data_IF_937191467795
#
_entry.id   IF_937191467795
#
_cell.length_a   1.000
_cell.length_b   1.000
_cell.length_c   1.000
_cell.angle_alpha   90.00
_cell.angle_beta   90.00
_cell.angle_gamma   90.00
#
_symmetry.space_group_name_H-M   'P 1'
#
loop_
_entity.id
_entity.type
_entity.pdbx_description
1 polymer ?
#
# COMPACT_ATOMS: atom_id res chain seq x y z
N UNK A 1 33.55 -14.31 10.97
CA UNK A 1 32.16 -14.87 10.46
C UNK A 1 31.02 -14.58 11.14
N UNK A 2 30.96 -14.42 12.47
CA UNK A 2 30.11 -14.44 13.55
C UNK A 2 29.46 -12.68 13.33
N UNK A 3 30.14 -12.09 13.30
CA UNK A 3 30.49 -10.22 13.61
C UNK A 3 29.75 -9.70 12.45
N UNK A 4 30.75 -10.14 10.92
CA UNK A 4 29.83 -10.28 9.78
C UNK A 4 28.53 -10.38 9.79
N UNK A 5 27.94 -11.45 9.99
CA UNK A 5 26.40 -11.53 9.85
C UNK A 5 25.91 -11.11 11.55
N UNK A 6 26.11 -10.76 12.02
CA UNK A 6 25.56 -9.84 12.82
C UNK A 6 25.21 -8.31 12.18
N UNK A 7 26.46 -7.96 11.53
CA UNK A 7 26.33 -6.49 11.53
C UNK A 7 25.41 -6.28 9.73
N UNK A 8 25.84 -7.29 9.23
CA UNK A 8 24.61 -7.09 8.22
C UNK A 8 23.01 -7.70 8.78
N UNK A 9 22.82 -8.58 9.82
CA UNK A 9 21.76 -8.35 9.98
C UNK A 9 21.23 -7.00 10.86
N UNK A 10 21.91 -6.46 11.92
CA UNK A 10 21.79 -5.35 12.30
C UNK A 10 21.74 -3.76 10.93
N UNK A 11 22.17 -3.75 9.79
CA UNK A 11 21.73 -2.74 9.24
C UNK A 11 20.65 -3.88 8.25
N UNK A 12 20.48 -4.41 8.17
CA UNK A 12 19.00 -5.37 7.46
C UNK A 12 17.94 -4.59 8.47
N UNK A 13 17.91 -5.13 9.84
CA UNK A 13 16.96 -4.37 10.74
C UNK A 13 17.13 -2.77 11.15
N UNK A 14 18.04 -2.38 10.75
CA UNK A 14 17.92 -0.34 10.76
C UNK A 14 17.06 0.27 9.44
N UNK A 15 17.06 -0.86 8.18
CA UNK A 15 16.95 -0.26 6.95
C UNK A 15 14.82 -0.67 6.94
N UNK A 16 14.40 -1.73 7.87
CA UNK A 16 13.37 -2.48 7.78
C UNK A 16 12.04 -1.10 7.97
N UNK A 17 11.52 -0.69 7.45
CA UNK A 17 10.27 -0.36 7.61
C UNK A 17 8.89 -0.94 7.94
N UNK A 18 8.69 -1.72 7.73
CA UNK A 18 7.66 -2.93 8.11
C UNK A 18 8.27 -4.17 7.87
N UNK A 19 7.88 -4.64 9.00
CA UNK A 19 8.17 -5.91 8.91
C UNK A 19 7.01 -7.04 9.76
N UNK A 20 6.68 -8.02 9.13
CA UNK A 20 5.24 -9.13 9.27
C UNK A 20 5.94 -10.41 9.55
N UNK A 21 5.89 -11.34 10.75
CA UNK A 21 5.90 -12.36 10.15
C UNK A 21 4.86 -13.10 11.03
N UNK A 22 4.73 -14.34 9.92
CA UNK A 22 4.19 -15.32 10.83
C UNK A 22 2.37 -14.90 10.71
N UNK A 23 1.91 -13.74 9.75
CA UNK A 23 0.85 -12.99 10.19
C UNK A 23 -0.50 -14.12 9.98
N UNK A 24 -1.61 -14.81 10.14
CA UNK A 24 -2.86 -15.52 10.37
C UNK A 24 -4.18 -14.49 10.72
N UNK A 25 -4.73 -14.52 10.08
CA UNK A 25 -6.11 -14.18 10.09
C UNK A 25 -6.84 -15.12 9.93
N UNK A 26 -8.33 -15.63 10.08
CA UNK A 26 -9.65 -16.55 9.94
C UNK A 26 -10.83 -15.59 10.56
N UNK A 27 -11.81 -16.39 9.48
CA UNK A 27 -13.13 -15.82 9.74
C UNK A 27 -13.89 -17.13 9.76
N UNK A 28 -14.57 -17.41 11.13
CA UNK A 28 -14.94 -18.81 11.08
C UNK A 28 -14.31 -19.70 10.73
N UNK A 29 -14.35 -20.69 10.26
CA UNK A 29 -13.72 -21.95 9.37
C UNK A 29 -13.02 -21.54 8.41
N UNK A 30 -13.11 -20.21 7.60
CA UNK A 30 -12.61 -20.19 6.19
C UNK A 30 -10.77 -19.07 6.96
N UNK A 31 -9.80 -19.88 6.87
CA UNK A 31 -8.72 -19.13 6.87
C UNK A 31 -8.45 -17.86 5.51
N UNK A 32 -8.60 -16.80 5.58
CA UNK A 32 -8.18 -15.59 4.22
C UNK A 32 -6.62 -15.09 4.82
N UNK A 33 -6.19 -15.14 5.61
CA UNK A 33 -4.40 -14.29 5.86
C UNK A 33 -4.02 -15.85 6.50
N UNK A 34 -2.86 -16.13 5.76
CA UNK A 34 -2.64 -18.05 6.11
C UNK A 34 -0.68 -17.56 5.93
N UNK A 35 -0.78 -17.68 7.08
CA UNK A 35 1.20 -17.52 7.33
C UNK A 35 1.95 -16.52 6.17
N UNK A 36 1.45 -15.57 6.63
CA UNK A 36 2.09 -13.89 5.61
C UNK A 36 3.44 -13.42 6.54
N UNK A 37 4.60 -13.62 6.04
CA UNK A 37 5.66 -12.94 5.96
C UNK A 37 6.36 -12.09 5.47
N UNK A 38 6.61 -11.00 6.02
CA UNK A 38 7.09 -9.88 4.20
C UNK A 38 7.91 -8.37 5.33
N UNK A 39 8.73 -8.17 4.54
CA UNK A 39 9.40 -6.70 5.09
C UNK A 39 9.53 -6.13 3.84
N UNK A 40 9.44 -4.63 4.31
CA UNK A 40 9.56 -3.53 3.37
C UNK A 40 10.35 -2.61 3.65
N UNK A 41 11.27 -2.42 2.95
CA UNK A 41 12.72 -1.21 3.23
C UNK A 41 12.22 0.16 3.17
N UNK A 42 13.13 1.14 3.73
CA UNK A 42 12.49 2.33 3.78
C UNK A 42 13.17 2.62 2.40
N UNK A 43 12.16 3.86 1.96
CA UNK A 43 11.74 3.84 0.59
C UNK A 43 11.95 2.98 -0.59
N UNK A 44 11.44 2.15 -0.11
CA UNK A 44 10.63 0.87 -0.85
C UNK A 44 9.45 1.06 -1.55
N UNK A 45 9.17 0.80 -2.95
CA UNK A 45 7.54 0.69 -3.08
C UNK A 45 7.26 -0.28 -3.12
N UNK A 46 6.43 -1.34 -2.35
CA UNK A 46 5.84 -2.61 -2.10
C UNK A 46 4.55 -2.76 -2.38
N UNK A 47 4.57 -3.74 -3.57
CA UNK A 47 3.22 -4.17 -4.15
C UNK A 47 2.03 -5.47 -3.61
N UNK A 48 1.34 -5.12 -2.80
CA UNK A 48 0.68 -6.41 -2.30
C UNK A 48 -0.53 -6.78 -3.41
N UNK A 49 -0.05 -7.85 -4.23
CA UNK A 49 -1.16 -8.34 -5.55
C UNK A 49 -1.90 -9.41 -4.94
N UNK A 50 -2.99 -9.41 -5.96
CA UNK A 50 -3.99 -10.82 -5.97
C UNK A 50 -4.89 -10.63 -6.61
N UNK A 51 -5.97 -11.60 -6.56
CA UNK A 51 -7.37 -11.47 -6.78
C UNK A 51 -8.06 -10.83 -5.98
N UNK A 52 -9.52 -10.65 -6.21
CA UNK A 52 -10.42 -9.95 -5.57
C UNK A 52 -11.02 -11.34 -4.11
N UNK A 53 -10.99 -11.26 -2.92
CA UNK A 53 -10.54 -12.08 -1.77
C UNK A 53 -9.58 -13.12 -1.78
N UNK A 54 -8.13 -12.76 -2.13
CA UNK A 54 -7.37 -13.13 -2.22
C UNK A 54 -6.98 -12.87 -0.64
N UNK A 55 -7.22 -12.16 -0.02
CA UNK A 55 -6.62 -11.46 1.32
C UNK A 55 -6.16 -10.38 1.60
N UNK A 56 -6.07 -9.66 0.44
CA UNK A 56 -5.12 -8.60 0.32
C UNK A 56 -5.67 -7.36 1.55
N UNK A 57 -6.84 -6.86 1.42
CA UNK A 57 -7.53 -5.98 2.09
C UNK A 57 -7.51 -6.11 3.77
N UNK A 58 -7.69 -7.17 3.84
CA UNK A 58 -7.90 -7.97 5.35
C UNK A 58 -6.00 -7.99 6.02
N UNK A 59 -4.95 -8.21 4.97
CA UNK A 59 -3.61 -8.73 5.49
C UNK A 59 -3.24 -7.18 5.49
N UNK A 60 -3.61 -6.11 5.06
CA UNK A 60 -3.37 -4.16 5.05
C UNK A 60 -3.83 -4.00 6.55
N UNK A 61 -4.88 -4.30 6.89
CA UNK A 61 -5.93 -4.30 8.03
C UNK A 61 -5.62 -4.91 9.14
N UNK A 62 -4.79 -5.89 9.14
CA UNK A 62 -3.68 -6.84 10.35
C UNK A 62 -2.38 -6.01 10.28
N UNK A 63 -2.05 -5.44 9.48
CA UNK A 63 -0.52 -5.05 9.56
C UNK A 63 -0.95 -3.33 10.36
N UNK A 64 -1.85 -3.06 9.55
CA UNK A 64 -2.41 -1.42 10.51
C UNK A 64 -2.93 -1.50 11.72
N UNK A 65 -3.04 -2.50 11.94
CA UNK A 65 -3.75 -2.87 13.32
C UNK A 65 -5.00 -2.30 14.08
N UNK A 66 -5.97 -2.29 12.91
CA UNK A 66 -7.30 -1.88 12.46
C UNK A 66 -7.76 -3.41 13.01
N UNK A 67 -7.46 -4.12 12.33
CA UNK A 67 -8.05 -5.77 12.47
C UNK A 67 -6.90 -6.32 13.12
N UNK A 68 -7.59 -7.35 14.15
CA UNK A 68 -7.31 -7.89 15.13
C UNK A 68 -6.32 -9.32 14.54
N UNK A 69 -5.16 -9.29 14.14
CA UNK A 69 -4.64 -10.80 13.70
C UNK A 69 -4.74 -12.00 14.36
N UNK A 70 -5.11 -13.63 14.44
CA UNK A 70 -5.19 -14.10 15.51
C UNK A 70 -3.73 -14.87 15.50
N UNK A 71 -2.37 -14.48 15.08
CA UNK A 71 -1.47 -14.94 15.37
C UNK A 71 -0.68 -14.28 14.59
N UNK A 72 0.94 -14.17 14.78
CA UNK A 72 2.05 -13.46 14.15
C UNK A 72 2.45 -12.22 14.80
N UNK A 73 3.48 -11.04 13.93
CA UNK A 73 3.64 -9.98 14.64
C UNK A 73 3.82 -9.43 13.78
N UNK A 74 3.91 -7.77 14.21
CA UNK A 74 3.85 -7.00 12.93
C UNK A 74 4.49 -5.89 13.69
N UNK A 75 5.46 -5.22 12.70
CA UNK A 75 6.01 -3.97 13.42
C UNK A 75 5.96 -2.90 12.15
N UNK A 76 5.49 -1.68 12.52
CA UNK A 76 6.02 -0.78 11.10
C UNK A 76 6.38 0.67 12.36
N UNK A 77 7.92 1.06 11.35
CA UNK A 77 8.75 1.83 12.26
C UNK A 77 9.77 1.24 13.61
N UNK A 78 9.75 0.43 13.63
CA UNK A 78 10.06 -0.52 15.04
C UNK A 78 8.80 -0.14 16.05
N UNK A 79 7.51 0.36 15.46
CA UNK A 79 6.65 0.09 16.38
C UNK A 79 5.23 -0.79 16.85
N UNK A 80 4.67 -1.23 17.66
CA UNK A 80 3.57 -2.18 17.27
C UNK A 80 2.38 -2.04 17.36
N UNK A 81 1.42 -1.93 15.50
CA UNK A 81 0.57 -0.93 15.21
C UNK A 81 -0.62 -1.16 16.77
N UNK A 82 -0.90 -2.32 17.00
CA UNK A 82 -2.09 -1.92 17.77
C UNK A 82 -1.53 -1.85 19.70
N UNK A 83 -0.43 -1.61 20.20
CA UNK A 83 0.31 -1.01 21.47
C UNK A 83 0.63 0.43 21.20
N UNK A 84 1.15 0.93 20.33
CA UNK A 84 1.99 2.40 20.35
C UNK A 84 0.91 3.03 19.12
N UNK A 85 -0.21 2.69 18.69
CA UNK A 85 -1.34 3.43 17.90
C UNK A 85 -0.76 4.44 17.69
N UNK A 86 -1.16 5.17 18.47
CA UNK A 86 -1.38 6.86 18.81
C UNK A 86 0.37 7.39 17.87
N UNK A 87 1.30 7.00 18.49
CA UNK A 87 2.86 7.19 18.38
C UNK A 87 2.81 7.05 17.17
N UNK A 88 2.26 5.90 16.20
CA UNK A 88 2.83 5.28 15.21
C UNK A 88 2.05 5.93 13.80
N UNK A 89 0.85 6.49 14.03
CA UNK A 89 0.09 7.29 12.84
C UNK A 89 0.47 8.74 13.18
N UNK A 90 0.99 9.04 13.96
CA UNK A 90 1.99 10.23 13.50
C UNK A 90 2.80 10.40 12.13
N UNK A 91 3.26 9.03 12.40
CA UNK A 91 4.19 9.06 10.82
C UNK A 91 3.64 7.96 9.86
N UNK A 92 2.65 7.44 9.64
CA UNK A 92 1.93 6.61 8.62
C UNK A 92 0.74 6.91 8.41
N UNK A 93 0.46 7.24 6.66
CA UNK A 93 -0.56 7.72 5.84
C UNK A 93 -1.28 6.48 5.59
N UNK A 94 -2.30 6.80 5.30
CA UNK A 94 -3.41 5.63 5.17
C UNK A 94 -4.71 6.03 4.33
N UNK A 95 -4.53 5.93 3.11
CA UNK A 95 -5.93 5.98 1.82
C UNK A 95 -6.60 4.49 2.08
N UNK A 96 -7.37 4.55 2.25
CA UNK A 96 -8.54 3.24 1.70
C UNK A 96 -9.74 2.95 1.12
N UNK A 97 -9.85 2.28 0.34
CA UNK A 97 -10.66 2.19 -0.34
C UNK A 97 -12.28 2.79 -0.45
N UNK A 98 -12.72 2.68 0.93
CA UNK A 98 -14.07 3.29 1.48
C UNK A 98 -13.44 4.82 2.43
N UNK A 99 -13.85 6.03 2.10
CA UNK A 99 -13.71 7.03 2.79
C UNK A 99 -14.83 7.88 2.88
N UNK A 100 -15.52 7.77 4.05
CA UNK A 100 -16.73 8.77 4.61
C UNK A 100 -16.03 9.91 5.16
N UNK A 101 -16.82 11.00 4.92
CA UNK A 101 -16.72 12.46 4.55
C UNK A 101 -18.11 13.07 4.87
N UNK A 102 -18.03 14.47 5.89
CA UNK A 102 -19.63 15.30 5.82
C UNK A 102 -19.86 15.65 4.29
N UNK A 103 -21.67 15.30 4.18
CA UNK A 103 -22.22 16.04 3.01
C UNK A 103 -21.94 17.49 3.08
N UNK A 104 -21.75 17.93 1.94
CA UNK A 104 -21.11 19.50 1.03
C UNK A 104 -19.50 20.09 1.82
N UNK A 105 -18.87 19.16 2.74
CA UNK A 105 -17.57 19.46 3.04
C UNK A 105 -16.75 20.11 2.28
N UNK A 106 -15.76 21.30 1.57
CA UNK A 106 -15.19 22.10 0.85
C UNK A 106 -13.78 20.97 1.10
N UNK A 107 -13.16 20.56 -0.13
CA UNK A 107 -12.55 20.47 -0.33
C UNK A 107 -11.14 20.99 0.71
N UNK A 108 -10.93 22.08 0.86
CA UNK A 108 -10.48 22.74 2.06
C UNK A 108 -10.48 22.66 3.56
N UNK A 109 -11.77 22.58 3.35
CA UNK A 109 -12.41 22.03 4.99
C UNK A 109 -11.85 20.61 5.71
N UNK A 110 -11.94 19.62 4.35
CA UNK A 110 -11.81 18.45 4.82
C UNK A 110 -9.60 18.10 4.75
N UNK A 111 -9.19 18.83 4.16
CA UNK A 111 -7.69 19.03 4.36
C UNK A 111 -7.14 19.56 5.92
N UNK A 112 -7.83 20.70 5.88
CA UNK A 112 -7.97 21.31 7.24
C UNK A 112 -7.98 20.43 8.68
N UNK A 113 -9.49 20.15 8.18
CA UNK A 113 -9.52 19.13 9.40
C UNK A 113 -8.58 18.00 9.85
N UNK A 114 -8.18 17.26 8.80
CA UNK A 114 -6.92 16.17 8.40
C UNK A 114 -5.60 16.43 9.43
N UNK A 115 -5.17 18.23 8.91
CA UNK A 115 -3.95 18.67 9.52
C UNK A 115 -4.06 19.06 11.02
N UNK A 116 -5.49 19.16 11.20
CA UNK A 116 -5.80 19.57 13.18
C UNK A 116 -5.16 18.15 13.69
N UNK A 117 -5.22 17.11 13.19
CA UNK A 117 -5.23 15.54 13.37
C UNK A 117 -3.77 15.31 14.13
N UNK A 118 -2.89 16.59 13.54
CA UNK A 118 -0.93 15.90 13.47
C UNK A 118 -0.27 16.78 14.17
N UNK A 119 0.46 16.80 14.43
CA UNK A 119 1.52 17.59 14.89
C UNK A 119 2.27 18.66 13.62
N UNK A 120 2.96 17.21 13.36
CA UNK A 120 3.72 17.92 11.68
C UNK A 120 3.24 17.20 10.45
N UNK A 121 2.85 18.25 9.74
CA UNK A 121 2.12 18.31 8.81
C UNK A 121 2.70 18.97 6.91
N UNK A 122 2.59 18.15 6.44
CA UNK A 122 2.44 18.95 5.00
C UNK A 122 1.50 20.20 4.55
N UNK A 123 2.05 21.03 4.12
CA UNK A 123 0.94 21.99 3.58
C UNK A 123 0.23 21.74 2.35
N UNK A 124 -1.37 21.06 2.81
CA UNK A 124 -1.97 20.83 1.87
C UNK A 124 -2.02 21.43 0.66
N UNK A 125 -2.06 22.62 0.70
CA UNK A 125 -2.16 23.52 -0.73
C UNK A 125 -0.80 23.04 -1.72
N UNK A 126 0.06 22.79 -1.19
CA UNK A 126 1.26 22.00 -1.98
C UNK A 126 0.69 21.19 -2.35
N UNK A 127 0.48 20.05 -1.69
CA UNK A 127 0.32 18.45 -2.27
C UNK A 127 -1.45 19.06 -3.19
N UNK A 128 -2.08 19.33 -3.30
CA UNK A 128 -3.02 19.88 -3.62
C UNK A 128 -2.78 20.39 -5.35
N UNK A 129 -2.02 21.39 -5.49
CA UNK A 129 -1.62 21.75 -6.81
C UNK A 129 0.04 20.17 -7.05
N UNK A 130 0.54 19.85 -6.31
CA UNK A 130 1.10 18.62 -7.17
C UNK A 130 0.50 17.32 -7.95
N UNK A 131 -0.96 17.33 -7.10
CA UNK A 131 -2.28 16.39 -7.64
C UNK A 131 -2.92 16.74 -8.52
N UNK A 132 -2.74 18.23 -9.02
CA UNK A 132 -3.59 18.78 -10.06
C UNK A 132 -5.04 19.17 -9.21
N UNK A 133 -5.19 19.61 -8.08
CA UNK A 133 -6.13 19.51 -7.60
C UNK A 133 -6.84 21.39 -6.95
N UNK A 134 -5.66 22.31 -7.42
CA UNK A 134 -5.78 23.70 -6.50
C UNK A 134 -6.70 24.36 -7.30
N UNK A 135 -7.14 23.81 -8.00
CA UNK A 135 -8.60 24.70 -8.60
C UNK A 135 -9.78 24.44 -8.18
N UNK A 136 -9.87 23.12 -7.31
CA UNK A 136 -11.02 22.68 -6.08
C UNK A 136 -11.07 22.86 -4.59
N UNK A 137 -10.25 24.08 -4.22
CA UNK A 137 -9.94 24.41 -3.12
C UNK A 137 -11.51 24.52 -2.22
N UNK A 138 -12.45 25.36 -2.78
CA UNK A 138 -13.90 25.46 -3.15
C UNK A 138 -14.81 25.18 -2.98
N UNK A 139 -14.56 23.51 -4.28
CA UNK A 139 -15.38 22.69 -4.18
C UNK A 139 -15.88 21.60 -3.51
N UNK A 140 -17.34 21.29 -2.85
CA UNK A 140 -17.77 20.03 -2.24
C UNK A 140 -16.91 18.65 -2.66
N UNK A 141 -16.78 18.09 -1.47
CA UNK A 141 -16.18 17.08 -2.19
C UNK A 141 -16.88 15.76 -2.61
N UNK A 142 -18.31 16.22 -2.42
CA UNK A 142 -19.11 15.09 -3.33
C UNK A 142 -19.05 15.38 -4.98
N UNK A 143 -18.95 17.05 -5.25
CA UNK A 143 -19.18 17.22 -6.44
C UNK A 143 -17.67 16.75 -7.37
N UNK A 144 -16.68 16.28 -6.69
CA UNK A 144 -15.58 15.99 -7.64
C UNK A 144 -15.63 14.80 -8.36
N UNK A 145 -15.11 14.36 -9.08
CA UNK A 145 -15.07 13.08 -10.03
C UNK A 145 -14.37 11.97 -9.14
N UNK A 146 -14.73 10.94 -9.19
CA UNK A 146 -14.26 9.35 -9.10
C UNK A 146 -12.69 9.51 -8.64
N UNK A 147 -11.59 10.24 -10.03
CA UNK A 147 -10.63 10.32 -10.41
C UNK A 147 -10.02 11.42 -9.12
N UNK A 148 -10.91 12.70 -9.11
CA UNK A 148 -10.66 13.89 -8.37
C UNK A 148 -10.29 13.24 -6.83
N UNK A 149 -11.84 12.06 -5.94
CA UNK A 149 -11.61 12.22 -5.18
C UNK A 149 -10.96 11.49 -4.96
N UNK A 150 -10.35 10.29 -5.55
CA UNK A 150 -9.19 9.11 -5.57
C UNK A 150 -8.02 9.90 -5.25
N UNK A 151 -7.51 11.30 -6.06
CA UNK A 151 -6.20 11.95 -5.95
C UNK A 151 -6.36 12.97 -4.46
N UNK A 152 -7.61 13.55 -4.34
CA UNK A 152 -7.73 14.11 -2.48
C UNK A 152 -7.25 13.23 -1.77
N UNK A 153 -8.02 11.30 -1.27
CA UNK A 153 -7.39 10.53 -0.22
C UNK A 153 -5.97 10.80 -0.44
N UNK A 154 -5.52 10.20 -1.65
CA UNK A 154 -4.14 10.27 -1.62
C UNK A 154 -3.19 11.60 -0.36
N UNK A 155 -3.59 12.96 -1.19
CA UNK A 155 -3.14 13.71 -0.45
C UNK A 155 -3.59 13.98 1.06
N UNK A 156 -4.78 13.17 1.57
CA UNK A 156 -5.25 13.40 2.24
C UNK A 156 -4.19 12.74 3.48
N UNK A 157 -3.77 11.44 2.90
CA UNK A 157 -2.64 10.15 3.50
C UNK A 157 -1.41 11.14 3.31
N UNK A 158 -0.85 12.12 2.63
CA UNK A 158 0.36 12.68 2.83
C UNK A 158 0.26 13.89 3.44
N UNK A 159 -0.95 14.34 4.31
CA UNK A 159 -0.59 15.48 4.77
C UNK A 159 -0.07 15.16 6.30
N UNK A 160 -0.32 13.88 6.94
CA UNK A 160 1.13 13.79 7.90
C UNK A 160 2.40 13.79 7.70
N UNK A 161 2.59 13.95 6.78
CA UNK A 161 4.32 13.99 6.04
C UNK A 161 4.96 12.43 6.66
N UNK A 162 4.17 11.91 6.14
CA UNK A 162 4.39 10.10 6.50
C UNK A 162 5.52 10.05 6.25
N UNK A 163 6.40 9.22 6.76
CA UNK A 163 7.70 8.43 6.40
C UNK A 163 6.95 6.97 5.52
N UNK A 164 5.98 6.50 6.07
CA UNK A 164 5.25 4.87 5.31
C UNK A 164 3.74 5.58 4.93
N UNK A 165 3.24 5.19 3.75
CA UNK A 165 1.92 5.38 3.26
C UNK A 165 1.52 3.77 2.90
N UNK A 166 0.25 3.95 3.19
CA UNK A 166 -0.49 2.43 2.81
C UNK A 166 -1.68 2.98 1.64
N UNK A 167 -1.81 2.67 0.70
CA UNK A 167 -2.71 3.29 -0.73
C UNK A 167 -3.66 1.42 -1.18
N UNK A 168 -4.60 1.22 -0.84
CA UNK A 168 -5.58 0.46 -1.15
C UNK A 168 -5.97 0.92 -2.71
N UNK A 169 -5.47 -0.06 -3.51
CA UNK A 169 -6.87 0.18 -4.85
C UNK A 169 -6.07 1.66 -5.42
N UNK A 170 -4.84 1.78 -5.30
CA UNK A 170 -4.50 3.18 -5.93
C UNK A 170 -5.14 3.77 -6.83
N UNK A 171 -5.24 3.75 -8.13
CA UNK A 171 -5.41 4.27 -9.08
C UNK A 171 -6.91 3.65 -9.38
N UNK A 172 -7.73 2.91 -8.51
CA UNK A 172 -8.97 2.74 -9.27
C UNK A 172 -9.67 4.01 -9.53
N UNK A 173 -10.90 3.68 -10.55
CA UNK A 173 -11.56 4.75 -11.33
C UNK A 173 -10.78 6.07 -11.49
N UNK A 174 -9.28 5.57 -11.88
CA UNK A 174 -8.72 6.73 -13.02
C UNK A 174 -8.49 6.67 -14.11
N UNK A 175 -8.68 7.49 -14.98
CA UNK A 175 -8.31 7.36 -16.22
C UNK A 175 -6.70 7.04 -16.81
N UNK A 176 -6.08 6.92 -18.04
CA UNK A 176 -4.73 6.27 -18.20
C UNK A 176 -4.30 7.58 -18.08
N UNK A 177 -4.59 8.72 -18.36
CA UNK A 177 -3.72 10.02 -18.14
C UNK A 177 -3.64 10.57 -16.39
N UNK A 178 -4.67 10.52 -15.47
CA UNK A 178 -4.84 10.57 -13.80
C UNK A 178 -4.11 9.66 -13.67
N UNK A 179 -3.86 8.82 -14.02
CA UNK A 179 -2.77 7.22 -13.45
C UNK A 179 -1.58 7.05 -13.38
N UNK A 180 -0.93 7.79 -14.99
CA UNK A 180 0.46 8.11 -15.01
C UNK A 180 0.78 9.28 -13.99
N UNK A 181 -0.17 10.70 -14.07
CA UNK A 181 0.18 11.95 -13.12
C UNK A 181 0.42 11.65 -11.70
N UNK A 182 0.00 10.43 -10.96
CA UNK A 182 -0.63 9.95 -9.56
C UNK A 182 1.30 8.92 -9.47
N UNK A 183 1.17 8.29 -10.32
CA UNK A 183 2.63 7.44 -10.37
C UNK A 183 3.63 8.48 -10.09
N UNK A 184 3.77 9.55 -11.21
CA UNK A 184 5.18 10.62 -11.42
C UNK A 184 4.92 11.04 -9.77
N UNK A 185 3.91 11.96 -9.45
CA UNK A 185 3.54 12.41 -7.94
C UNK A 185 4.48 11.29 -6.90
N UNK A 186 4.12 9.92 -6.88
CA UNK A 186 4.39 8.86 -5.94
C UNK A 186 5.78 8.52 -6.05
N UNK A 187 6.55 8.20 -7.54
CA UNK A 187 7.87 8.07 -7.59
C UNK A 187 8.48 9.54 -7.13
N UNK A 188 7.97 10.57 -7.22
CA UNK A 188 9.17 11.36 -6.55
C UNK A 188 8.98 11.74 -4.90
N UNK A 189 7.87 11.43 -4.75
CA UNK A 189 8.17 11.38 -3.12
C UNK A 189 9.13 9.89 -2.38
N UNK A 190 8.78 9.18 -2.87
CA UNK A 190 9.43 7.91 -3.03
C UNK A 190 11.18 8.26 -3.21
N UNK A 191 11.43 9.14 -4.03
CA UNK A 191 12.78 9.42 -4.34
C UNK A 191 13.38 10.45 -3.23
N UNK A 192 12.20 11.00 -2.44
CA UNK A 192 12.48 12.20 -0.94
C UNK A 192 12.17 10.93 0.39
N UNK A 193 12.23 9.84 -0.02
CA UNK A 193 12.50 8.59 0.75
C UNK A 193 11.41 8.33 1.90
N UNK A 194 10.32 8.48 0.89
CA UNK A 194 8.61 7.84 1.42
C UNK A 194 8.89 6.52 0.97
N UNK A 195 8.37 5.84 1.84
CA UNK A 195 7.80 4.35 1.50
C UNK A 195 6.19 4.09 1.37
N UNK A 196 6.64 3.31 0.59
CA UNK A 196 5.02 3.24 -0.07
C UNK A 196 4.36 1.31 -0.23
N UNK A 197 3.63 1.21 0.37
CA UNK A 197 2.99 0.22 0.98
C UNK A 197 1.48 0.18 -0.26
N UNK A 198 1.45 -0.67 -1.57
CA UNK A 198 0.54 -0.45 -2.20
C UNK A 198 -0.34 -1.61 -2.11
N UNK A 199 -1.92 -1.81 -2.75
CA UNK A 199 -2.54 -2.88 -3.36
C UNK A 199 -2.74 -2.33 -4.59
N UNK A 200 -3.08 -3.26 -6.08
CA UNK A 200 -3.16 -3.08 -7.19
C UNK A 200 -3.54 -4.20 -7.77
N UNK A 201 -4.81 -3.94 -9.19
CA UNK A 201 -4.92 -4.89 -9.53
C UNK A 201 -4.58 -4.60 -11.25
N UNK A 202 -3.81 -3.47 -11.04
CA UNK A 202 -3.26 -2.83 -12.48
C UNK A 202 -1.65 -3.40 -12.65
N UNK A 203 -1.78 -4.03 -13.43
CA UNK A 203 0.03 -4.80 -13.66
C UNK A 203 0.64 -3.57 -14.33
N UNK A 204 0.10 -2.48 -15.20
CA UNK A 204 1.12 -1.35 -15.70
C UNK A 204 1.71 -0.81 -14.70
N UNK A 205 0.72 -0.59 -13.30
CA UNK A 205 0.83 0.16 -12.34
C UNK A 205 2.16 -0.34 -11.43
N UNK A 206 1.91 -1.35 -11.02
CA UNK A 206 2.94 -2.56 -10.47
C UNK A 206 4.36 -1.96 -11.20
N UNK A 207 4.17 -2.44 -12.40
CA UNK A 207 5.57 -2.16 -13.50
C UNK A 207 6.25 -0.86 -13.13
N UNK A 208 5.52 0.08 -13.32
CA UNK A 208 5.86 1.35 -12.82
C UNK A 208 6.28 1.56 -11.83
N UNK A 209 5.66 0.90 -10.67
CA UNK A 209 5.82 2.00 -9.05
C UNK A 209 6.84 0.99 -8.00
N UNK A 210 6.37 -0.48 -8.71
CA UNK A 210 6.58 -1.52 -7.60
C UNK A 210 8.38 -1.95 -7.69
N UNK A 211 9.13 -1.77 -6.43
CA UNK A 211 10.59 -2.38 -6.40
C UNK A 211 10.66 -3.98 -6.27
N UNK A 212 9.39 -4.26 -5.23
CA UNK A 212 8.99 -5.77 -4.59
C UNK A 212 7.71 -5.80 -4.52
N UNK A 213 7.14 -7.32 -5.08
CA UNK A 213 5.95 -7.35 -4.89
C UNK A 213 5.63 -8.82 -4.12
N UNK A 214 4.08 -8.95 -3.57
CA UNK A 214 4.07 -10.37 -3.22
C UNK A 214 2.62 -10.38 -3.91
N UNK A 215 2.20 -11.72 -4.43
CA UNK A 215 1.25 -11.87 -5.19
C UNK A 215 0.65 -13.33 -3.76
N UNK A 216 -0.86 -12.88 -3.54
CA UNK A 216 -1.43 -13.45 -2.44
C UNK A 216 -2.49 -14.48 -3.46
N UNK A 217 -2.40 -15.97 -3.24
CA UNK A 217 -4.04 -16.68 -3.67
C UNK A 217 -4.85 -17.18 -2.64
N UNK A 218 -5.73 -17.05 -2.39
CA UNK A 218 -6.52 -17.60 -1.14
C UNK A 218 -6.29 -17.81 0.43
N UNK A 219 -5.08 -16.62 0.42
CA UNK A 219 -4.77 -16.10 1.92
C UNK A 219 -3.30 -16.83 1.82
N UNK A 220 -2.21 -17.33 1.04
CA UNK A 220 -1.12 -17.24 0.95
C UNK A 220 -0.41 -16.92 -0.08
N UNK A 221 0.79 -16.62 0.28
CA UNK A 221 1.85 -16.31 -0.80
C UNK A 221 2.00 -17.50 -1.42
N UNK A 222 2.12 -16.88 -2.82
CA UNK A 222 2.47 -17.81 -4.44
C UNK A 222 3.55 -17.74 -4.83
N UNK A 223 4.07 -16.00 -4.85
CA UNK A 223 5.54 -15.36 -5.12
C UNK A 223 5.95 -14.20 -3.89
N UNK A 224 7.19 -14.20 -4.00
CA UNK A 224 7.29 -12.72 -2.89
C UNK A 224 9.30 -12.55 -3.73
N UNK A 225 9.27 -11.52 -4.22
CA UNK A 225 10.48 -10.73 -4.90
C UNK A 225 10.06 -9.59 -6.18
N UNK A 226 11.67 -9.42 -7.04
CA UNK A 226 10.98 -8.38 -7.83
C UNK A 226 10.29 -8.69 -8.89
N UNK A 227 9.81 -8.00 -9.73
CA UNK A 227 9.29 -8.28 -11.21
C UNK A 227 10.26 -9.16 -12.23
N UNK A 228 11.13 -8.81 -11.91
CA UNK A 228 12.31 -9.23 -12.47
C UNK A 228 12.20 -11.54 -12.23
N UNK A 229 12.27 -11.28 -10.70
CA UNK A 229 12.45 -12.35 -10.15
C UNK A 229 10.77 -13.24 -10.88
N UNK A 230 10.01 -12.36 -10.81
CA UNK A 230 8.69 -13.49 -11.31
C UNK A 230 8.35 -14.11 -12.42
N UNK A 231 8.92 -12.91 -13.31
CA UNK A 231 9.52 -13.13 -14.68
C UNK A 231 10.04 -14.61 -14.95
N UNK A 232 10.97 -14.51 -14.65
CA UNK A 232 12.46 -15.04 -14.39
C UNK A 232 12.00 -16.66 -13.91
N UNK A 233 10.69 -16.80 -12.97
CA UNK A 233 10.46 -18.26 -12.85
C UNK A 233 9.42 -18.64 -13.27
N UNK A 234 8.70 -17.67 -14.09
CA UNK A 234 7.75 -18.18 -15.00
C UNK A 234 7.53 -18.69 -16.60
N UNK A 235 7.16 -19.41 -17.16
CA UNK A 235 7.14 -19.65 -18.74
C UNK A 235 6.75 -18.45 -19.70
N UNK A 236 6.49 -17.34 -19.13
CA UNK A 236 6.19 -16.20 -19.57
C UNK A 236 7.09 -15.18 -19.48
N UNK A 237 6.47 -14.08 -20.30
CA UNK A 237 7.65 -12.98 -20.26
C UNK A 237 7.13 -11.57 -20.08
N UNK A 238 5.84 -11.24 -20.31
CA UNK A 238 5.33 -10.37 -20.03
C UNK A 238 4.47 -10.70 -18.52
N UNK A 239 4.69 -9.26 -17.77
CA UNK A 239 4.00 -9.32 -15.86
C UNK A 239 2.67 -9.56 -15.87
N UNK A 240 1.75 -9.38 -16.93
CA UNK A 240 0.44 -9.47 -17.27
C UNK A 240 -0.16 -10.71 -17.09
N UNK A 241 0.64 -11.83 -17.84
CA UNK A 241 0.45 -13.17 -17.85
C UNK A 241 1.40 -13.85 -16.93
N UNK A 242 2.58 -13.52 -16.65
CA UNK A 242 3.20 -14.06 -15.29
C UNK A 242 2.24 -13.77 -14.05
N UNK A 243 1.55 -13.01 -13.36
CA UNK A 243 0.44 -12.49 -12.79
C UNK A 243 -0.54 -13.56 -13.06
N UNK A 244 -1.37 -13.24 -14.16
CA UNK A 244 -2.12 -14.80 -14.21
C UNK A 244 -1.78 -16.06 -14.14
N UNK A 245 -0.79 -16.14 -14.72
CA UNK A 245 0.05 -17.78 -14.26
C UNK A 245 -0.41 -17.90 -12.87
N UNK A 246 0.65 -16.98 -11.86
CA UNK A 246 0.80 -17.00 -10.51
C UNK A 246 -0.92 -17.41 -9.60
N UNK A 247 -1.55 -16.05 -10.35
CA UNK A 247 -2.99 -16.19 -9.50
C UNK A 247 -4.04 -16.66 -9.80
N UNK A 248 -4.08 -17.58 -11.56
CA UNK A 248 -5.16 -18.57 -12.24
C UNK A 248 -4.74 -20.06 -11.80
N UNK A 249 -3.84 -20.79 -11.40
CA UNK A 249 -3.37 -22.08 -11.68
C UNK A 249 -4.45 -23.10 -12.00
N UNK A 250 -5.24 -23.16 -12.56
CA UNK A 250 -6.59 -24.06 -12.57
C UNK A 250 -6.60 -24.29 -14.12
N UNK A 251 -6.14 -23.63 -14.95
CA UNK A 251 -6.36 -23.82 -16.38
C UNK A 251 -5.14 -24.84 -17.27
N UNK A 252 -4.74 -25.54 -16.56
CA UNK A 252 -3.68 -25.95 -16.92
C UNK A 252 -4.07 -27.92 -16.69
N UNK A 253 -4.88 -28.32 -15.79
CA UNK A 253 -5.31 -29.74 -15.62
C UNK A 253 -6.00 -29.65 -16.57
N UNK A 254 -6.70 -29.40 -17.40
CA UNK A 254 -8.06 -29.92 -18.27
C UNK A 254 -8.02 -30.65 -19.39
N UNK A 255 -6.44 -30.46 -19.85
CA UNK A 255 -5.84 -30.64 -21.15
C UNK A 255 -5.01 -31.44 -21.17
N UNK A 256 -4.94 -32.92 -20.69
CA UNK A 256 -3.96 -34.29 -20.73
C UNK A 256 -5.21 -34.95 -20.80
#
# INVERSE_FOLDING_TARGET
>A
MLLFFQKIKEETELNTTIRVEHLKKSYGNTCVVNDISLSVNKGEVFGLLGANGAGKSTTIECILGTRQADSGTVEILGMCPTKERKCLFENVGVQFQESNYQDKILVSELCEETQCLYKEVTDYKILLEQFGLSDKLKSPVSELSGGQKQKLFIVLALIPNPKVVFLDELTTGLDTKARRDVWKCLSELKKKGLTIFLTSHFMDEVENLCDRIMILKKGNTVFSGTIEEAIASSPYKEFEEVYLWYAEEEMMNENI
#
